data_IF_498719381303
#
_entry.id   IF_498719381303
#
_cell.length_a   1.000
_cell.length_b   1.000
_cell.length_c   1.000
_cell.angle_alpha   90.00
_cell.angle_beta   90.00
_cell.angle_gamma   90.00
#
_symmetry.space_group_name_H-M   'P 1'
#
loop_
_entity.id
_entity.type
_entity.pdbx_description
1 polymer ?
#
# COMPACT_ATOMS: atom_id res chain seq x y z
N UNK A 1 -18.64 -34.87 17.67
CA UNK A 1 -17.34 -34.94 17.54
C UNK A 1 -17.09 -33.73 16.76
N UNK A 2 -16.19 -33.11 16.75
CA UNK A 2 -15.70 -31.81 16.21
C UNK A 2 -14.92 -32.34 15.18
N UNK A 3 -14.69 -32.43 14.17
CA UNK A 3 -13.57 -32.68 13.50
C UNK A 3 -12.15 -32.00 13.48
N UNK A 4 -11.18 -32.62 14.08
CA UNK A 4 -9.93 -31.84 14.43
C UNK A 4 -8.96 -30.81 13.38
N UNK A 5 -9.54 -31.30 11.53
CA UNK A 5 -9.41 -30.61 10.73
C UNK A 5 -9.85 -29.28 10.03
N UNK A 6 -10.53 -28.92 10.91
CA UNK A 6 -10.91 -27.32 10.09
C UNK A 6 -10.26 -26.32 10.74
N UNK A 7 -9.52 -25.83 9.32
CA UNK A 7 -8.92 -24.40 9.02
C UNK A 7 -9.54 -23.59 9.85
N UNK A 8 -9.00 -22.65 11.22
CA UNK A 8 -9.53 -21.18 11.49
C UNK A 8 -10.49 -20.57 10.83
N UNK A 9 -10.56 -20.50 9.56
CA UNK A 9 -11.23 -19.83 8.08
C UNK A 9 -12.88 -20.54 8.59
N UNK A 10 -12.45 -21.78 8.75
CA UNK A 10 -13.91 -22.47 8.72
C UNK A 10 -14.61 -22.38 10.03
N UNK A 11 -13.59 -22.33 11.03
CA UNK A 11 -13.87 -22.28 12.89
C UNK A 11 -15.15 -20.73 12.40
N UNK A 12 -14.00 -19.81 11.91
CA UNK A 12 -15.00 -18.40 11.51
C UNK A 12 -16.03 -18.03 11.30
N UNK A 13 -16.25 -19.16 10.08
CA UNK A 13 -17.56 -19.17 9.17
C UNK A 13 -18.84 -20.08 9.83
N UNK A 14 -18.36 -20.80 10.22
CA UNK A 14 -19.31 -21.36 11.51
C UNK A 14 -20.07 -20.60 12.64
N UNK A 15 -19.03 -19.65 13.37
CA UNK A 15 -19.55 -18.57 13.83
C UNK A 15 -20.31 -17.61 13.57
N UNK A 16 -21.12 -17.67 12.45
CA UNK A 16 -21.12 -16.32 11.81
C UNK A 16 -20.10 -14.97 11.63
N UNK A 17 -18.81 -15.43 12.40
CA UNK A 17 -18.20 -14.18 12.32
C UNK A 17 -17.79 -14.78 10.47
N UNK A 18 -18.35 -14.07 9.56
CA UNK A 18 -18.49 -14.27 8.42
C UNK A 18 -17.50 -12.78 8.35
N UNK A 19 -16.16 -13.24 7.26
CA UNK A 19 -15.04 -12.00 6.66
C UNK A 19 -16.23 -10.39 6.85
N UNK A 20 -15.59 -9.86 7.50
CA UNK A 20 -15.95 -8.49 7.38
C UNK A 20 -15.91 -8.04 6.00
N UNK A 21 -17.16 -6.96 5.31
CA UNK A 21 -16.82 -6.57 3.54
C UNK A 21 -15.79 -6.02 3.99
N UNK A 22 -15.12 -6.41 2.90
CA UNK A 22 -13.33 -5.94 3.07
C UNK A 22 -13.57 -5.15 1.52
N UNK A 23 -12.58 -4.12 1.55
CA UNK A 23 -13.27 -2.87 0.89
C UNK A 23 -11.89 -2.16 0.67
N UNK A 24 -11.44 -1.97 -0.93
CA UNK A 24 -9.84 -1.81 -1.35
C UNK A 24 -10.32 -0.19 -1.89
N UNK A 25 -10.38 0.58 -1.50
CA UNK A 25 -10.05 2.16 -2.21
C UNK A 25 -9.08 2.41 -2.82
N UNK A 26 -9.57 2.99 -4.14
CA UNK A 26 -8.60 2.79 -5.18
C UNK A 26 -8.31 4.14 -6.03
N UNK A 27 -7.42 4.84 -6.23
CA UNK A 27 -7.01 6.25 -6.83
C UNK A 27 -6.37 6.20 -8.38
N UNK A 28 -7.00 6.21 -9.39
CA UNK A 28 -5.73 6.08 -10.49
C UNK A 28 -5.58 4.98 -11.12
N UNK A 29 -4.46 4.81 -12.23
CA UNK A 29 -4.55 3.53 -13.17
C UNK A 29 -4.32 2.42 -13.07
N UNK A 30 -6.04 1.20 -13.35
CA UNK A 30 -5.88 -0.01 -13.22
C UNK A 30 -7.47 -0.01 -13.72
N UNK A 31 -6.94 -1.50 -14.62
CA UNK A 31 -7.84 -1.97 -15.78
C UNK A 31 -8.08 -3.45 -15.02
N UNK A 32 -9.13 -3.31 -14.85
CA UNK A 32 -10.08 -5.21 -14.10
C UNK A 32 -10.65 -5.70 -15.15
N UNK A 33 -10.88 -7.18 -15.67
CA UNK A 33 -11.89 -7.68 -16.62
C UNK A 33 -13.07 -8.74 -15.76
N UNK A 34 -14.39 -8.34 -15.85
CA UNK A 34 -15.24 -8.50 -15.30
C UNK A 34 -15.93 -9.80 -15.40
N UNK A 35 -16.85 -11.00 -14.62
CA UNK A 35 -17.02 -11.97 -15.51
C UNK A 35 -17.69 -12.17 -16.83
N UNK A 36 -18.40 -10.89 -16.84
CA UNK A 36 -19.04 -10.42 -18.40
C UNK A 36 -18.02 -10.49 -19.39
N UNK A 37 -16.31 -10.33 -19.20
CA UNK A 37 -15.62 -10.03 -20.17
C UNK A 37 -15.34 -8.58 -20.44
N UNK A 38 -16.54 -7.56 -19.61
CA UNK A 38 -16.31 -6.52 -20.00
C UNK A 38 -15.09 -5.95 -19.24
N UNK A 39 -13.99 -4.43 -20.15
CA UNK A 39 -12.84 -4.23 -19.09
C UNK A 39 -13.53 -2.94 -18.72
N UNK A 40 -12.95 -2.77 -17.13
CA UNK A 40 -13.10 -1.60 -16.34
C UNK A 40 -11.77 -0.90 -16.20
N UNK A 41 -12.05 0.53 -17.03
CA UNK A 41 -10.62 1.12 -16.44
C UNK A 41 -11.71 1.85 -15.69
N UNK A 42 -10.40 2.24 -14.17
CA UNK A 42 -10.96 2.60 -12.98
C UNK A 42 -10.06 4.34 -13.07
N UNK A 43 -8.49 4.25 -13.82
CA UNK A 43 -8.04 5.29 -14.30
C UNK A 43 -9.23 6.58 -14.87
N UNK A 44 -10.97 6.11 -15.04
CA UNK A 44 -11.63 7.49 -15.66
C UNK A 44 -12.95 7.60 -14.65
N UNK A 45 -12.32 7.23 -13.25
CA UNK A 45 -12.91 7.69 -11.82
C UNK A 45 -11.83 8.61 -11.00
N UNK A 46 -11.82 9.97 -11.23
CA UNK A 46 -10.92 11.21 -10.99
C UNK A 46 -11.32 10.96 -9.43
N UNK A 47 -12.44 10.50 -8.71
CA UNK A 47 -12.62 10.58 -6.95
C UNK A 47 -12.25 9.08 -6.33
N UNK A 48 -11.37 8.14 -7.21
CA UNK A 48 -11.36 6.48 -6.95
C UNK A 48 -12.78 5.90 -6.58
N UNK A 49 -12.20 4.48 -6.98
CA UNK A 49 -13.48 3.76 -6.56
C UNK A 49 -13.07 2.50 -5.29
N UNK A 50 -14.25 2.14 -4.66
CA UNK A 50 -14.26 1.25 -3.78
C UNK A 50 -14.40 0.07 -4.08
N UNK A 51 -13.34 -1.12 -4.05
CA UNK A 51 -13.90 -2.43 -4.30
C UNK A 51 -14.15 -3.45 -3.39
N UNK A 52 -15.18 -4.10 -3.82
CA UNK A 52 -15.97 -4.90 -2.51
C UNK A 52 -15.35 -5.98 -2.48
N UNK A 53 -15.04 -7.30 -1.61
CA UNK A 53 -15.00 -8.37 -1.61
C UNK A 53 -15.74 -9.05 -2.59
N UNK A 54 -16.72 -8.85 -2.99
CA UNK A 54 -17.61 -9.49 -4.80
C UNK A 54 -16.35 -9.27 -5.60
N UNK A 55 -16.12 -7.70 -6.31
CA UNK A 55 -15.28 -7.65 -6.71
C UNK A 55 -13.65 -7.86 -6.62
N UNK A 56 -13.13 -7.86 -5.68
CA UNK A 56 -11.87 -8.62 -5.62
C UNK A 56 -11.83 -9.82 -5.33
N UNK A 57 -12.47 -10.58 -5.87
CA UNK A 57 -12.63 -12.41 -6.10
C UNK A 57 -13.39 -12.50 -7.53
N UNK A 58 -13.98 -11.35 -7.95
CA UNK A 58 -14.65 -12.00 -9.68
C UNK A 58 -14.16 -11.49 -10.26
N UNK A 59 -13.53 -10.38 -10.20
CA UNK A 59 -12.80 -9.21 -11.61
C UNK A 59 -11.26 -10.18 -11.37
N UNK A 60 -10.85 -10.34 -12.76
CA UNK A 60 -9.20 -10.11 -12.81
C UNK A 60 -8.59 -9.08 -13.44
N UNK A 61 -7.14 -9.27 -12.79
CA UNK A 61 -6.21 -8.18 -13.02
C UNK A 61 -6.13 -7.67 -14.78
N UNK A 62 -6.09 -7.35 -15.72
CA UNK A 62 -5.95 -7.10 -17.05
C UNK A 62 -4.14 -7.33 -17.04
N UNK A 63 -3.57 -8.05 -17.89
CA UNK A 63 -2.34 -8.44 -17.99
C UNK A 63 -1.98 -7.04 -19.05
N UNK A 64 -2.43 -6.09 -19.43
CA UNK A 64 -1.68 -4.87 -19.71
C UNK A 64 -2.13 -4.04 -18.82
N UNK A 65 -1.14 -3.39 -18.20
CA UNK A 65 -2.06 -1.96 -17.13
C UNK A 65 -0.93 -0.98 -17.56
N UNK A 66 -0.99 0.44 -17.41
CA UNK A 66 -0.25 1.57 -17.35
C UNK A 66 0.13 1.98 -16.41
N UNK A 67 0.26 1.25 -15.22
CA UNK A 67 0.88 1.12 -13.86
C UNK A 67 2.46 1.97 -14.14
N UNK A 68 2.93 3.01 -13.45
CA UNK A 68 4.66 2.83 -13.42
C UNK A 68 4.79 3.17 -12.10
N UNK A 69 4.13 3.72 -11.26
CA UNK A 69 4.23 3.82 -9.76
C UNK A 69 2.91 3.49 -8.85
N UNK A 70 2.49 2.64 -7.98
CA UNK A 70 2.26 2.01 -6.62
C UNK A 70 2.24 3.14 -5.36
N UNK A 71 1.31 3.51 -4.60
CA UNK A 71 1.23 4.10 -3.53
C UNK A 71 0.38 3.39 -2.59
N UNK A 72 0.56 3.29 -1.73
CA UNK A 72 -0.25 2.79 -0.32
C UNK A 72 0.01 3.70 0.68
N UNK A 73 -1.14 4.26 0.78
CA UNK A 73 -1.29 5.45 2.13
C UNK A 73 -2.76 5.11 3.38
N UNK A 74 -1.97 5.60 4.07
CA UNK A 74 -2.47 5.12 5.36
C UNK A 74 -3.71 5.63 5.88
N UNK A 75 -3.16 7.18 5.93
CA UNK A 75 -4.52 7.96 6.29
C UNK A 75 -5.58 7.94 5.16
N UNK A 76 -6.71 8.54 5.57
CA UNK A 76 -7.55 8.34 4.81
C UNK A 76 -7.83 9.91 4.11
N UNK A 77 -7.58 10.75 4.59
CA UNK A 77 -7.53 12.49 4.33
C UNK A 77 -6.53 12.54 3.24
N UNK A 78 -5.58 12.36 3.92
CA UNK A 78 -3.87 11.60 3.00
C UNK A 78 -4.17 11.11 1.56
N UNK A 79 -5.19 10.16 1.21
CA UNK A 79 -5.64 9.30 0.12
C UNK A 79 -6.19 10.36 -0.34
N UNK A 80 -7.38 11.07 -0.10
CA UNK A 80 -8.23 11.35 -0.60
C UNK A 80 -8.05 13.00 -1.40
N UNK A 81 -6.83 13.48 -0.46
CA UNK A 81 -6.36 14.59 -1.23
C UNK A 81 -5.29 14.42 -1.62
N UNK A 82 -4.62 13.32 -1.82
CA UNK A 82 -3.03 13.51 -2.52
C UNK A 82 -3.36 13.19 -3.95
N UNK A 83 -3.23 14.03 -5.06
CA UNK A 83 -3.47 14.27 -6.36
C UNK A 83 -2.93 13.50 -7.42
N UNK A 84 -4.01 13.19 -8.14
CA UNK A 84 -3.58 11.96 -9.33
C UNK A 84 -2.62 12.45 -10.10
N UNK A 85 -1.76 11.38 -10.57
CA UNK A 85 -0.89 11.53 -11.49
C UNK A 85 -0.90 10.29 -12.53
N UNK A 86 -0.90 10.50 -13.50
CA UNK A 86 -0.95 9.32 -14.51
C UNK A 86 0.09 8.84 -14.90
N UNK A 87 -0.19 7.17 -14.83
CA UNK A 87 0.89 5.74 -14.68
C UNK A 87 0.75 5.97 -13.47
N UNK A 88 -0.10 6.15 -11.72
CA UNK A 88 0.10 6.05 -10.25
C UNK A 88 -1.45 5.58 -10.08
N UNK A 89 -0.83 4.40 -9.59
CA UNK A 89 -2.09 3.99 -8.72
C UNK A 89 -1.93 3.99 -7.13
N UNK A 90 -3.27 5.10 -6.58
CA UNK A 90 -3.00 5.02 -5.10
C UNK A 90 -3.69 4.01 -4.73
N UNK A 91 -3.35 3.22 -3.29
CA UNK A 91 -4.25 2.48 -2.66
C UNK A 91 -4.55 2.90 -0.91
N UNK A 92 -5.19 2.70 -0.48
CA UNK A 92 -6.03 2.86 0.72
C UNK A 92 -5.58 2.18 1.51
N UNK A 93 -4.47 1.54 2.75
CA UNK A 93 -4.76 0.95 3.35
C UNK A 93 -5.43 1.56 4.77
N UNK A 94 -6.33 0.87 5.40
CA UNK A 94 -6.70 1.12 6.92
C UNK A 94 -6.01 0.31 8.37
N UNK A 95 -4.42 0.15 8.08
CA UNK A 95 -3.60 -0.32 8.99
C UNK A 95 -3.39 -1.83 8.17
N UNK A 96 -3.39 -3.06 8.73
CA UNK A 96 -2.73 -3.71 7.73
C UNK A 96 -4.08 -4.54 6.71
N UNK A 97 -3.44 -5.06 5.27
CA UNK A 97 -4.43 -5.36 4.71
C UNK A 97 -4.59 -6.64 4.78
N UNK A 98 -5.75 -6.99 4.48
CA UNK A 98 -6.64 -8.19 4.61
C UNK A 98 -6.12 -9.44 3.93
N UNK A 99 -6.25 -10.99 4.05
CA UNK A 99 -5.45 -11.39 3.13
C UNK A 99 -6.10 -11.65 1.45
N UNK A 100 -7.00 -11.28 1.70
CA UNK A 100 -7.61 -10.96 0.09
C UNK A 100 -7.22 -9.81 -0.45
N UNK A 101 -6.96 -8.94 0.22
CA UNK A 101 -6.11 -7.70 -0.04
C UNK A 101 -4.61 -7.87 -0.62
N UNK A 102 -4.04 -8.98 0.29
CA UNK A 102 -2.81 -9.17 -0.28
C UNK A 102 -2.85 -10.09 -1.58
N UNK A 103 -3.74 -10.73 -1.47
CA UNK A 103 -3.41 -11.80 -2.83
C UNK A 103 -4.18 -11.34 -3.83
N UNK A 104 -4.89 -10.39 -4.10
CA UNK A 104 -5.24 -9.64 -4.77
C UNK A 104 -3.65 -8.47 -5.57
N UNK A 105 -3.58 -7.75 -4.49
CA UNK A 105 -1.95 -7.00 -4.89
C UNK A 105 -0.94 -7.69 -4.74
N UNK A 106 -0.94 -9.05 -4.68
CA UNK A 106 0.15 -9.83 -5.51
C UNK A 106 0.41 -10.21 -6.47
N UNK A 107 -1.44 -10.82 -6.99
CA UNK A 107 -1.58 -10.31 -8.30
C UNK A 107 -1.28 -9.73 -9.07
N UNK A 108 -1.48 -8.43 -9.14
CA UNK A 108 -0.91 -7.46 -9.31
C UNK A 108 0.41 -7.21 -9.77
N UNK A 109 0.78 -7.19 -8.55
CA UNK A 109 2.27 -6.88 -8.66
C UNK A 109 3.34 -8.01 -9.78
N UNK A 110 2.59 -9.14 -9.66
CA UNK A 110 3.05 -10.24 -10.99
C UNK A 110 3.02 -10.04 -12.25
N UNK A 111 1.41 -9.59 -12.50
CA UNK A 111 1.03 -9.00 -13.67
C UNK A 111 2.10 -7.84 -14.18
N UNK A 112 2.27 -6.64 -13.48
CA UNK A 112 3.12 -5.43 -13.85
C UNK A 112 4.37 -6.20 -13.77
N UNK A 113 5.15 -6.78 -13.00
CA UNK A 113 6.76 -7.57 -13.07
C UNK A 113 6.92 -8.41 -14.31
N UNK A 114 5.78 -9.22 -14.69
CA UNK A 114 5.84 -10.00 -15.65
C UNK A 114 5.81 -8.75 -17.64
N UNK A 115 4.82 -8.12 -17.48
CA UNK A 115 5.03 -6.82 -18.39
C UNK A 115 6.28 -6.22 -18.68
N UNK A 116 7.08 -5.77 -17.93
CA UNK A 116 8.52 -5.14 -18.16
C UNK A 116 9.37 -6.28 -18.42
N UNK A 117 9.09 -7.42 -18.20
CA UNK A 117 10.16 -8.32 -19.02
C UNK A 117 9.85 -8.51 -20.44
N UNK A 118 9.08 -8.51 -20.71
CA UNK A 118 8.30 -8.64 -22.46
C UNK A 118 8.90 -7.65 -22.85
N UNK A 119 9.14 -6.38 -22.71
CA UNK A 119 9.54 -5.56 -23.13
C UNK A 119 10.99 -5.01 -23.29
N UNK A 120 11.98 -6.02 -22.73
CA UNK A 120 13.19 -6.08 -22.44
C UNK A 120 13.83 -7.02 -23.26
N UNK A 121 12.76 -7.87 -23.94
CA UNK A 121 13.46 -9.17 -24.88
C UNK A 121 12.98 -9.06 -26.55
N UNK A 122 12.31 -7.46 -26.63
CA UNK A 122 12.10 -7.10 -28.27
C UNK A 122 13.30 -6.61 -28.81
N UNK A 123 13.61 -7.36 -29.76
CA UNK A 123 14.99 -6.70 -30.72
C UNK A 123 14.60 -5.77 -31.37
N UNK A 124 14.32 -4.84 -31.46
CA UNK A 124 14.79 -3.25 -32.48
C UNK A 124 14.07 -2.01 -31.73
N UNK A 125 14.68 -1.24 -30.93
CA UNK A 125 15.19 0.11 -31.37
C UNK A 125 16.56 0.82 -30.58
N UNK A 126 17.05 0.81 -31.13
CA UNK A 126 18.07 1.68 -30.32
C UNK A 126 18.10 3.18 -30.31
N UNK A 127 18.49 3.97 -29.76
CA UNK A 127 18.02 5.32 -29.70
C UNK A 127 16.64 6.06 -29.22
N UNK A 128 16.33 5.81 -28.03
CA UNK A 128 16.46 7.04 -27.19
C UNK A 128 16.10 6.90 -25.85
N UNK A 129 16.70 7.79 -24.82
CA UNK A 129 16.67 7.13 -23.40
C UNK A 129 16.19 5.94 -22.41
N UNK A 130 17.07 5.09 -22.25
CA UNK A 130 16.96 4.43 -20.50
C UNK A 130 15.57 4.35 -20.20
N UNK A 131 14.39 3.94 -20.38
CA UNK A 131 13.15 3.40 -20.24
C UNK A 131 13.10 1.91 -19.61
N UNK A 132 13.73 1.51 -19.23
CA UNK A 132 13.51 0.10 -18.74
C UNK A 132 13.80 0.31 -17.08
N UNK A 133 12.49 0.97 -16.67
CA UNK A 133 12.16 1.40 -15.65
C UNK A 133 10.76 0.26 -14.80
N UNK A 134 11.08 -0.80 -14.10
CA UNK A 134 10.12 -1.20 -13.59
C UNK A 134 9.26 -0.58 -12.57
N UNK A 135 8.02 -1.13 -12.29
CA UNK A 135 6.80 -0.27 -11.35
C UNK A 135 7.94 -0.04 -9.54
N UNK A 136 7.53 1.37 -9.83
CA UNK A 136 7.93 1.76 -8.23
C UNK A 136 6.65 1.75 -7.42
N UNK A 137 7.74 1.21 -5.93
CA UNK A 137 6.23 0.61 -5.23
C UNK A 137 6.89 1.91 -3.98
N UNK A 138 5.66 2.19 -3.07
CA UNK A 138 5.70 3.40 -2.34
C UNK A 138 4.70 2.97 -1.25
N UNK A 139 5.23 3.35 0.24
CA UNK A 139 3.92 3.66 1.26
C UNK A 139 4.36 4.53 1.80
N UNK A 140 3.12 5.35 2.35
CA UNK A 140 3.86 7.10 3.10
C UNK A 140 2.01 6.72 4.08
N UNK A 141 3.08 7.08 5.41
CA UNK A 141 2.06 6.55 6.62
C UNK A 141 2.49 7.40 7.94
N UNK A 142 2.12 7.37 9.20
CA UNK A 142 2.14 7.67 10.49
C UNK A 142 3.79 7.71 10.98
N UNK A 143 4.42 8.38 11.38
CA UNK A 143 6.09 8.83 11.80
C UNK A 143 5.60 8.21 13.24
N UNK A 144 5.57 7.22 13.53
CA UNK A 144 5.33 6.36 14.61
C UNK A 144 5.18 4.62 14.65
N UNK A 145 4.90 3.99 15.64
CA UNK A 145 5.26 2.43 16.09
C UNK A 145 4.17 2.07 14.90
N UNK A 146 2.92 2.74 14.72
CA UNK A 146 1.88 1.98 13.81
C UNK A 146 2.41 1.54 11.92
N UNK A 147 2.47 3.39 11.88
CA UNK A 147 3.37 3.38 10.13
C UNK A 147 4.64 2.29 10.28
N UNK A 148 5.08 2.41 10.75
CA UNK A 148 6.44 1.34 10.60
C UNK A 148 5.69 0.13 10.35
N UNK A 149 5.02 -0.34 11.57
CA UNK A 149 4.53 -1.78 11.63
C UNK A 149 3.91 -2.06 10.29
N UNK A 150 2.85 -1.08 9.93
CA UNK A 150 2.46 -1.20 8.48
C UNK A 150 3.28 -1.64 6.95
N UNK A 151 4.47 -0.34 6.85
CA UNK A 151 5.24 -0.17 5.95
C UNK A 151 6.13 -1.79 5.79
N UNK A 152 6.29 -1.99 7.25
CA UNK A 152 7.28 -3.39 6.90
C UNK A 152 6.57 -4.63 6.67
N UNK A 153 5.22 -4.62 7.09
CA UNK A 153 4.08 -5.74 6.95
C UNK A 153 3.80 -5.56 5.42
N UNK A 154 3.38 -4.54 4.18
CA UNK A 154 3.23 -4.60 3.55
C UNK A 154 4.15 -5.24 2.31
N UNK A 155 5.80 -4.47 2.86
CA UNK A 155 7.06 -5.37 2.65
C UNK A 155 7.32 -6.39 2.56
N UNK A 156 7.06 -6.98 3.48
CA UNK A 156 7.19 -8.77 3.62
C UNK A 156 5.98 -9.50 3.23
N UNK A 157 5.05 -8.75 2.44
CA UNK A 157 3.82 -9.68 2.74
C UNK A 157 3.18 -9.28 1.17
N UNK A 158 3.23 -8.53 0.28
CA UNK A 158 3.00 -7.61 -0.73
C UNK A 158 3.41 -7.12 -1.21
N UNK A 159 4.30 -6.49 -1.62
CA UNK A 159 5.26 -5.84 -2.32
C UNK A 159 6.73 -5.56 -1.76
N UNK A 160 7.45 -6.30 -2.19
CA UNK A 160 8.79 -6.78 -1.63
C UNK A 160 9.79 -5.35 -2.01
N UNK A 161 9.60 -4.64 -3.06
CA UNK A 161 10.20 -3.32 -3.33
C UNK A 161 9.47 -2.16 -3.34
N UNK A 162 9.18 -2.59 -2.45
CA UNK A 162 8.31 -0.91 -1.19
C UNK A 162 9.59 0.13 -0.76
N UNK A 163 9.27 1.05 -1.24
CA UNK A 163 9.94 2.18 -0.51
C UNK A 163 9.18 3.23 0.48
N UNK A 164 9.76 3.97 1.29
CA UNK A 164 9.17 4.84 1.97
C UNK A 164 8.85 6.18 1.23
N UNK A 165 8.19 6.70 1.64
CA UNK A 165 7.55 7.88 0.99
C UNK A 165 6.95 8.71 2.18
N UNK A 166 8.00 9.72 2.31
CA UNK A 166 7.95 10.84 3.63
C UNK A 166 7.72 10.34 4.82
N UNK A 167 8.40 9.02 4.70
CA UNK A 167 8.66 8.54 5.99
C UNK A 167 10.37 8.56 6.30
N UNK A 168 10.80 9.81 6.49
CA UNK A 168 12.45 10.11 6.86
C UNK A 168 12.61 10.86 8.01
N UNK A 169 13.26 11.33 8.26
CA UNK A 169 13.72 12.27 9.67
C UNK A 169 13.67 13.46 9.13
N UNK A 170 13.51 13.91 7.61
CA UNK A 170 13.58 15.41 7.31
C UNK A 170 11.80 15.31 7.10
N UNK A 171 11.32 14.66 6.95
CA UNK A 171 9.88 14.41 7.24
C UNK A 171 8.96 14.84 8.28
N UNK A 172 9.72 13.80 9.37
CA UNK A 172 9.62 14.59 10.84
C UNK A 172 10.24 15.37 11.38
N UNK A 173 11.27 16.07 11.24
CA UNK A 173 12.01 16.89 11.80
C UNK A 173 10.97 18.57 11.54
N UNK A 174 10.48 17.94 10.00
CA UNK A 174 9.79 19.26 9.64
C UNK A 174 8.17 19.52 10.01
N UNK A 175 7.90 18.30 11.00
CA UNK A 175 6.69 18.51 11.21
C UNK A 175 6.72 18.50 13.08
N UNK A 176 7.64 18.10 13.52
CA UNK A 176 7.96 18.21 15.32
C UNK A 176 7.12 18.45 16.38
N UNK A 177 7.07 20.21 15.67
CA UNK A 177 6.52 21.09 16.90
C UNK A 177 4.82 20.63 16.76
N UNK A 178 4.08 19.78 15.57
CA UNK A 178 2.97 19.54 15.70
C UNK A 178 3.03 18.00 15.90
N UNK A 179 4.03 17.28 15.93
CA UNK A 179 3.91 15.91 16.84
C UNK A 179 3.48 16.07 18.93
N UNK A 180 3.10 15.10 19.00
CA UNK A 180 2.78 14.38 20.64
C UNK A 180 3.61 13.45 20.88
N UNK A 181 3.56 13.63 22.22
CA UNK A 181 4.26 12.93 23.20
C UNK A 181 4.01 11.14 23.15
N UNK A 182 5.00 10.12 22.65
CA UNK A 182 4.88 8.71 22.63
C UNK A 182 4.67 8.28 23.72
N UNK A 183 3.73 7.50 23.56
CA UNK A 183 3.41 6.51 24.91
C UNK A 183 4.47 5.21 25.44
N UNK A 184 4.61 5.25 26.06
CA UNK A 184 5.91 4.36 27.27
C UNK A 184 5.71 3.03 26.65
N UNK A 185 4.26 2.59 25.90
CA UNK A 185 4.08 1.19 25.31
C UNK A 185 4.62 1.00 23.93
N UNK A 186 4.28 2.50 23.30
CA UNK A 186 5.34 2.31 22.13
C UNK A 186 6.44 2.17 21.95
N UNK A 187 7.16 2.88 22.99
CA UNK A 187 8.96 2.91 23.03
C UNK A 187 9.40 1.73 23.28
N UNK A 188 8.32 0.97 24.02
CA UNK A 188 9.17 -0.63 24.56
C UNK A 188 8.62 -1.24 22.69
N UNK A 189 7.77 -1.22 22.51
CA UNK A 189 7.78 -2.07 21.36
C UNK A 189 8.67 -1.91 20.17
N UNK A 190 8.47 -0.54 19.89
CA UNK A 190 9.07 0.45 18.57
C UNK A 190 11.20 0.05 18.44
N UNK A 191 11.41 -0.25 19.95
CA UNK A 191 13.11 -1.02 20.69
C UNK A 191 12.95 -1.76 19.78
N UNK A 192 11.98 -2.78 19.63
CA UNK A 192 12.87 -4.16 19.37
C UNK A 192 12.07 -4.43 17.65
N UNK A 193 12.02 -3.30 17.01
CA UNK A 193 11.30 -3.27 15.56
C UNK A 193 12.81 -2.55 14.75
N UNK A 194 13.50 -3.55 13.83
CA UNK A 194 14.58 -3.35 13.07
C UNK A 194 13.77 -3.47 12.03
N UNK A 195 14.03 -2.15 10.71
CA UNK A 195 13.50 -1.95 9.33
C UNK A 195 14.66 -0.91 9.23
N UNK A 196 15.68 -1.80 7.72
CA UNK A 196 16.67 -1.10 7.41
C UNK A 196 16.29 0.27 6.70
N UNK A 197 15.12 0.31 6.30
CA UNK A 197 14.85 1.36 5.13
C UNK A 197 14.18 2.65 6.06
N UNK A 198 14.08 2.35 7.51
CA UNK A 198 13.03 3.29 8.47
C UNK A 198 13.82 3.58 9.73
N UNK A 199 15.13 2.79 9.63
CA UNK A 199 16.28 2.73 10.84
C UNK A 199 16.54 4.16 11.48
N UNK A 200 16.43 4.91 10.74
CA UNK A 200 17.04 6.68 10.82
C UNK A 200 15.82 7.27 11.39
N UNK A 201 14.61 6.66 10.95
CA UNK A 201 13.59 7.34 11.20
C UNK A 201 13.31 7.17 12.87
N UNK A 202 13.35 5.66 12.37
CA UNK A 202 12.89 4.49 14.40
C UNK A 202 13.91 5.51 15.41
N UNK A 203 14.79 5.73 15.12
CA UNK A 203 15.97 6.12 16.12
C UNK A 203 15.32 7.31 16.32
N UNK A 204 15.22 8.27 15.54
CA UNK A 204 14.85 9.45 15.23
C UNK A 204 13.33 9.70 16.89
N UNK A 205 12.79 8.84 16.33
CA UNK A 205 11.36 8.94 17.01
C UNK A 205 11.53 8.37 18.60
N UNK A 206 13.12 7.75 18.73
CA UNK A 206 13.14 6.60 20.04
C UNK A 206 14.07 7.96 20.74
N UNK A 207 14.55 8.88 20.10
CA UNK A 207 15.23 9.66 20.82
C UNK A 207 14.76 10.80 21.03
N UNK A 208 13.29 11.17 20.37
CA UNK A 208 13.19 12.73 20.54
C UNK A 208 11.88 11.91 21.47
N UNK A 209 11.26 10.65 21.42
CA UNK A 209 9.92 10.28 22.16
C UNK A 209 8.88 11.19 21.70
N UNK A 210 8.68 11.25 20.38
CA UNK A 210 7.70 12.42 19.62
C UNK A 210 7.02 11.33 18.54
N UNK A 211 5.73 11.16 18.25
CA UNK A 211 5.16 10.94 17.06
C UNK A 211 4.56 12.15 16.02
N UNK A 212 4.16 11.31 14.90
CA UNK A 212 3.88 12.72 14.19
C UNK A 212 2.45 11.95 13.04
N UNK A 213 1.53 12.23 13.23
CA UNK A 213 0.13 11.65 12.49
C UNK A 213 0.34 12.46 11.33
N UNK A 214 -0.25 11.46 10.02
CA UNK A 214 0.17 11.64 8.87
C UNK A 214 -0.90 12.52 8.33
N UNK A 215 -2.18 13.27 8.69
CA UNK A 215 -2.64 14.12 8.39
C UNK A 215 -1.85 16.03 8.67
N UNK A 216 -0.69 15.74 9.57
CA UNK A 216 0.02 17.24 9.50
C UNK A 216 0.41 17.47 8.40
N UNK A 217 1.26 16.20 7.29
CA UNK A 217 1.40 16.58 5.68
C UNK A 217 0.33 17.65 5.41
N UNK A 218 -0.36 17.66 5.55
CA UNK A 218 -1.82 18.16 4.71
C UNK A 218 -1.92 20.01 4.91
N UNK A 219 -0.46 20.13 6.20
CA UNK A 219 -0.59 21.77 6.56
C UNK A 219 -0.16 22.37 5.60
N UNK A 220 -0.13 23.03 4.82
CA UNK A 220 0.62 23.51 3.71
C UNK A 220 1.69 24.67 4.86
N UNK A 221 2.92 24.83 4.36
CA UNK A 221 4.12 25.46 3.94
C UNK A 221 3.67 26.28 3.85
N UNK A 222 3.72 27.59 4.65
CA UNK A 222 3.28 29.07 3.81
C UNK A 222 4.62 29.56 2.94
#
# INVERSE_FOLDING_TARGET
>A
MVDDTMNDRQVLEQLYLTDYSQELAVKGDLKLEQPDRQVVDLGNFPGGVILTTETLKSSKICGKQEIKKIITVENKANFAYMPYEKGTLILFCHGFFSPLEREFLRELEGVLEQGTQDMEQSPGTEKAGKCAAGVEYYHTGDLDYGGVRIFKHIREHVFPKLQPLSMDVAQFDRYLDYGTDMEPSSWEKLKNVEEPLLQQLIDRILTTKKVIEQEVFLIKSE
#
